data_IF_410299532291
#
_entry.id   IF_410299532291
#
_cell.length_a   1.000
_cell.length_b   1.000
_cell.length_c   1.000
_cell.angle_alpha   90.00
_cell.angle_beta   90.00
_cell.angle_gamma   90.00
#
_symmetry.space_group_name_H-M   'P 1'
#
loop_
_entity.id
_entity.type
_entity.pdbx_description
1 polymer ?
#
# COMPACT_ATOMS: atom_id res chain seq x y z
N UNK A 1 2.45 21.42 2.48
CA UNK A 1 2.49 19.66 2.33
C UNK A 1 1.76 19.94 1.06
N UNK A 2 2.13 18.90 -0.03
CA UNK A 2 1.85 18.67 -1.06
C UNK A 2 1.06 17.60 -1.24
N UNK A 3 -0.22 17.54 -2.47
CA UNK A 3 -0.73 16.21 -2.44
C UNK A 3 -0.16 14.94 -3.12
N UNK A 4 1.17 15.29 -3.14
CA UNK A 4 2.11 13.97 -3.22
C UNK A 4 2.43 13.57 -2.30
N UNK A 5 2.98 14.75 -1.27
CA UNK A 5 3.32 14.16 -0.18
C UNK A 5 2.24 12.79 0.91
N UNK A 6 0.76 13.84 0.58
CA UNK A 6 -0.13 13.02 1.06
C UNK A 6 -0.43 11.45 0.69
N UNK A 7 -0.39 11.55 -0.80
CA UNK A 7 -0.07 10.02 -1.28
C UNK A 7 1.05 9.47 -1.00
N UNK A 8 2.11 9.83 -0.95
CA UNK A 8 3.52 8.89 -0.57
C UNK A 8 2.84 8.51 1.43
N UNK A 9 3.15 9.72 1.85
CA UNK A 9 2.68 9.21 3.21
C UNK A 9 1.41 7.77 3.16
N UNK A 10 0.32 7.47 2.19
CA UNK A 10 -0.89 6.89 2.60
C UNK A 10 -0.27 5.62 2.01
N UNK A 11 0.52 5.61 0.67
CA UNK A 11 1.42 4.66 0.27
C UNK A 11 2.01 3.78 1.35
N UNK A 12 2.71 4.45 1.69
CA UNK A 12 4.21 4.25 2.58
C UNK A 12 3.13 3.23 3.92
N UNK A 13 1.92 3.81 4.48
CA UNK A 13 1.25 3.15 5.31
C UNK A 13 0.43 1.56 4.90
N UNK A 14 0.03 1.70 3.52
CA UNK A 14 -0.51 1.07 2.78
C UNK A 14 0.63 -0.39 3.12
N UNK A 15 1.58 -0.15 2.71
CA UNK A 15 3.21 -1.21 2.76
C UNK A 15 3.32 -1.35 3.93
N UNK A 16 3.44 -0.90 4.97
CA UNK A 16 3.42 -1.42 6.17
C UNK A 16 2.51 -1.89 7.03
N UNK A 17 1.05 -1.61 6.40
CA UNK A 17 -0.01 -2.30 7.08
C UNK A 17 -0.01 -3.99 6.07
N UNK A 18 0.15 -4.10 5.20
CA UNK A 18 0.64 -5.15 4.34
C UNK A 18 1.74 -6.40 4.74
N UNK A 19 2.72 -5.32 5.02
CA UNK A 19 3.73 -5.92 6.06
C UNK A 19 3.91 -7.02 7.34
N UNK A 20 2.61 -5.90 8.03
CA UNK A 20 2.14 -6.52 9.37
C UNK A 20 1.05 -7.84 9.26
N UNK A 21 -0.03 -7.63 8.27
CA UNK A 21 -1.17 -8.66 7.86
C UNK A 21 -0.06 -9.64 7.40
N UNK A 22 0.75 -9.53 6.61
CA UNK A 22 1.79 -10.78 5.91
C UNK A 22 2.62 -11.35 7.59
N UNK A 23 3.42 -10.88 8.48
CA UNK A 23 3.63 -11.57 9.66
C UNK A 23 2.99 -12.04 10.27
N UNK A 24 1.38 -11.73 10.12
CA UNK A 24 0.19 -12.69 11.19
C UNK A 24 0.11 -13.64 10.30
N UNK A 25 0.59 -14.19 8.96
CA UNK A 25 0.58 -15.18 8.19
C UNK A 25 -0.68 -15.35 7.06
N UNK A 26 -1.02 -13.69 7.20
CA UNK A 26 -2.32 -13.62 6.09
C UNK A 26 -2.28 -14.02 4.82
N UNK A 27 -3.37 -14.39 4.24
CA UNK A 27 -3.10 -14.50 2.74
C UNK A 27 -3.20 -13.63 2.13
N UNK A 28 -2.22 -12.87 1.05
CA UNK A 28 -2.06 -12.06 0.61
C UNK A 28 -3.38 -11.16 -0.01
N UNK A 29 -4.49 -12.41 -0.79
CA UNK A 29 -5.88 -11.70 -1.09
C UNK A 29 -6.67 -11.12 0.15
N UNK A 30 -6.94 -11.77 1.19
CA UNK A 30 -7.22 -11.26 2.31
C UNK A 30 -6.62 -9.83 2.89
N UNK A 31 -5.18 -10.10 2.99
CA UNK A 31 -4.39 -8.57 3.60
C UNK A 31 -5.16 -8.02 2.55
N UNK A 32 -5.09 -7.85 1.01
CA UNK A 32 -5.34 -6.35 0.26
C UNK A 32 -6.52 -5.79 0.45
N UNK A 33 -7.98 -6.96 1.26
CA UNK A 33 -9.10 -6.44 1.26
C UNK A 33 -9.43 -5.56 2.39
N UNK A 34 -8.52 -6.14 3.21
CA UNK A 34 -8.70 -5.61 4.42
C UNK A 34 -7.82 -3.74 4.39
N UNK A 35 -7.07 -3.79 3.70
CA UNK A 35 -6.17 -2.76 3.37
C UNK A 35 -7.08 -2.00 3.03
N UNK A 36 -8.02 -2.48 1.18
CA UNK A 36 -9.03 -1.96 0.33
C UNK A 36 -9.76 -1.15 1.40
N UNK A 37 -10.80 -1.77 2.72
CA UNK A 37 -11.46 -1.27 3.75
C UNK A 37 -11.02 -0.31 4.20
N UNK A 38 -9.72 -0.17 4.89
CA UNK A 38 -8.92 0.58 5.82
C UNK A 38 -8.69 1.95 5.16
N UNK A 39 -8.31 1.88 3.69
CA UNK A 39 -7.89 2.99 2.92
C UNK A 39 -8.99 3.70 2.32
N UNK A 40 -10.29 3.87 2.45
CA UNK A 40 -11.58 4.11 1.71
C UNK A 40 -11.67 3.72 0.37
N UNK A 41 -11.70 2.45 0.30
CA UNK A 41 -12.27 1.28 -0.52
C UNK A 41 -11.60 1.73 -1.47
N UNK A 42 -10.10 2.05 -0.95
CA UNK A 42 -8.65 1.81 -2.21
C UNK A 42 -8.84 0.14 -3.16
N UNK A 43 -8.47 0.41 -4.71
CA UNK A 43 -8.86 -0.52 -5.15
C UNK A 43 -7.48 -1.33 -5.60
N UNK A 44 -7.95 -2.65 -5.02
CA UNK A 44 -6.99 -4.00 -5.40
C UNK A 44 -6.07 -3.23 -6.41
N UNK A 45 -6.06 -3.19 -7.32
CA UNK A 45 -5.06 -3.11 -8.05
C UNK A 45 -4.11 -1.99 -7.98
N UNK A 46 -4.64 -0.97 -7.27
CA UNK A 46 -3.58 0.17 -6.49
C UNK A 46 -2.82 0.11 -5.71
N UNK A 47 -3.39 -0.85 -4.47
CA UNK A 47 -2.71 -1.67 -3.48
C UNK A 47 -1.97 -2.84 -4.09
N UNK A 48 -2.31 -3.38 -5.23
CA UNK A 48 -1.23 -4.14 -6.18
C UNK A 48 -0.13 -3.41 -6.41
N UNK A 49 0.01 -2.16 -6.84
CA UNK A 49 0.72 -1.45 -7.31
C UNK A 49 1.60 -0.65 -6.43
N UNK A 50 1.11 -0.38 -5.42
CA UNK A 50 1.36 0.18 -3.92
C UNK A 50 2.73 -0.63 -3.72
N UNK A 51 2.39 -1.79 -3.98
CA UNK A 51 2.96 -3.32 -3.01
C UNK A 51 4.04 -3.75 -3.69
N UNK A 52 3.94 -3.77 -5.67
CA UNK A 52 4.70 -5.00 -5.78
C UNK A 52 5.48 -3.65 -7.28
N UNK A 53 4.59 -2.97 -7.41
CA UNK A 53 5.59 -1.86 -8.64
C UNK A 53 6.79 -0.87 -7.58
N UNK A 54 7.31 -0.75 -7.63
CA UNK A 54 8.67 0.03 -7.43
C UNK A 54 8.44 1.18 -8.26
N UNK A 55 7.79 1.26 -9.52
CA UNK A 55 7.79 1.98 -10.36
C UNK A 55 6.80 2.99 -10.16
N UNK A 56 6.00 2.72 -9.32
CA UNK A 56 4.56 3.31 -9.27
C UNK A 56 4.63 4.90 -8.80
N UNK A 57 4.00 5.44 -9.17
CA UNK A 57 3.59 6.97 -9.15
C UNK A 57 3.39 7.12 -7.77
N UNK A 58 4.29 8.15 -6.75
CA UNK A 58 4.68 7.90 -5.14
C UNK A 58 4.93 7.18 -4.29
N UNK A 59 5.38 5.72 -5.03
CA UNK A 59 5.72 4.25 -4.68
C UNK A 59 6.33 5.14 -3.00
N UNK A 60 6.35 4.06 -2.04
CA UNK A 60 6.74 3.66 -0.69
C UNK A 60 8.20 3.23 -0.96
N UNK A 61 8.58 2.59 -2.14
CA UNK A 61 9.96 2.23 -2.23
C UNK A 61 11.14 3.61 -2.15
N UNK A 62 12.23 3.22 -1.55
CA UNK A 62 13.26 4.48 -1.98
C UNK A 62 13.90 3.82 -3.48
N UNK A 63 13.92 5.21 -3.75
CA UNK A 63 14.24 5.07 -4.64
C UNK A 63 15.49 5.06 -4.64
N UNK A 64 16.74 4.08 -4.45
CA UNK A 64 18.18 4.31 -4.48
C UNK A 64 18.23 4.74 -6.19
#
# INVERSE_FOLDING_TARGET
>A
MTVSDLLKQRNKKILERYHQLKQLKMKSNDAKKIISTEFNNLSLSTIDQVIYNKNYSNSPYSKE
#
